data_IF_303417170609
#
_entry.id   IF_303417170609
#
_cell.length_a   1.000
_cell.length_b   1.000
_cell.length_c   1.000
_cell.angle_alpha   90.00
_cell.angle_beta   90.00
_cell.angle_gamma   90.00
#
_symmetry.space_group_name_H-M   'P 1'
#
loop_
_entity.id
_entity.type
_entity.pdbx_description
1 polymer ?
#
# COMPACT_ATOMS: atom_id res chain seq x y z
N UNK A 1 -21.47 -34.44 26.51
CA UNK A 1 -21.30 -33.30 27.22
C UNK A 1 -19.82 -32.74 27.15
N UNK A 2 -18.68 -34.09 27.35
CA UNK A 2 -17.14 -33.93 27.40
C UNK A 2 -16.69 -33.51 25.92
N UNK A 3 -17.51 -34.50 25.32
CA UNK A 3 -16.98 -34.63 23.45
C UNK A 3 -17.78 -32.91 23.07
N UNK A 4 -18.54 -32.88 23.50
CA UNK A 4 -18.74 -31.07 23.17
C UNK A 4 -17.51 -30.17 23.56
N UNK A 5 -17.35 -30.23 24.76
CA UNK A 5 -16.49 -29.71 25.31
C UNK A 5 -14.86 -29.79 24.82
N UNK A 6 -14.68 -30.50 24.58
CA UNK A 6 -13.10 -31.25 23.60
C UNK A 6 -13.56 -30.22 21.99
N UNK A 7 -14.28 -30.57 21.64
CA UNK A 7 -14.73 -30.14 20.27
C UNK A 7 -14.49 -28.46 20.03
N UNK A 8 -15.45 -27.75 21.11
CA UNK A 8 -15.02 -26.58 21.53
C UNK A 8 -13.24 -26.05 21.55
N UNK A 9 -12.60 -26.57 22.65
CA UNK A 9 -11.72 -26.73 22.71
C UNK A 9 -10.59 -26.63 21.82
N UNK A 10 -10.84 -27.43 20.88
CA UNK A 10 -9.49 -27.93 19.74
C UNK A 10 -9.83 -26.82 18.82
N UNK A 11 -11.00 -26.07 18.48
CA UNK A 11 -11.59 -25.16 17.51
C UNK A 11 -10.71 -23.50 18.05
N UNK A 12 -11.10 -23.34 19.75
CA UNK A 12 -10.78 -22.52 20.02
C UNK A 12 -9.04 -22.13 20.14
N UNK A 13 -8.03 -23.19 19.78
CA UNK A 13 -6.76 -23.45 19.40
C UNK A 13 -6.54 -23.39 18.92
N UNK A 14 -7.08 -23.73 17.91
CA UNK A 14 -6.73 -23.31 15.65
C UNK A 14 -7.45 -22.66 15.57
N UNK A 15 -8.23 -21.36 16.01
CA UNK A 15 -8.92 -20.28 15.54
C UNK A 15 -7.37 -19.44 16.33
N UNK A 16 -6.65 -19.34 17.39
CA UNK A 16 -6.43 -18.10 17.80
C UNK A 16 -4.93 -18.61 17.36
N UNK A 17 -4.56 -19.91 16.07
CA UNK A 17 -3.44 -19.51 15.21
C UNK A 17 -3.54 -19.39 14.46
N UNK A 18 -4.94 -19.41 13.96
CA UNK A 18 -5.36 -18.97 12.54
C UNK A 18 -5.49 -17.67 12.13
N UNK A 19 -6.00 -16.71 13.71
CA UNK A 19 -6.49 -15.35 13.28
C UNK A 19 -5.38 -14.69 12.81
N UNK A 20 -4.02 -14.71 13.69
CA UNK A 20 -2.95 -13.85 12.99
C UNK A 20 -2.43 -13.72 11.88
N UNK A 21 -2.17 -15.00 11.20
CA UNK A 21 -1.73 -15.47 10.28
C UNK A 21 -2.86 -14.68 9.13
N UNK A 22 -3.86 -14.99 9.18
CA UNK A 22 -5.01 -14.04 8.59
C UNK A 22 -4.78 -12.70 8.53
N UNK A 23 -4.59 -12.26 9.55
CA UNK A 23 -4.33 -10.58 9.36
C UNK A 23 -3.10 -10.17 9.03
N UNK A 24 -2.50 -10.73 9.31
CA UNK A 24 -0.64 -11.15 8.78
C UNK A 24 -0.94 -10.79 6.98
N UNK A 25 -1.69 -11.52 6.38
CA UNK A 25 -1.78 -12.39 5.19
C UNK A 25 -2.22 -10.91 4.78
N UNK A 26 -3.57 -10.44 5.00
CA UNK A 26 -4.67 -9.36 4.44
C UNK A 26 -3.86 -8.09 4.45
N UNK A 27 -2.83 -7.99 5.47
CA UNK A 27 -2.18 -6.32 5.78
C UNK A 27 -1.48 -6.68 4.27
N UNK A 28 -0.51 -7.83 3.78
CA UNK A 28 0.19 -7.71 2.82
C UNK A 28 -0.49 -7.26 1.91
N UNK A 29 -1.51 -7.92 1.21
CA UNK A 29 -2.62 -7.82 0.12
C UNK A 29 -2.76 -6.61 -0.06
N UNK A 30 -3.21 -5.52 1.21
CA UNK A 30 -3.65 -4.53 0.76
C UNK A 30 -2.12 -3.58 0.87
N UNK A 31 -1.03 -3.61 0.79
CA UNK A 31 0.42 -3.15 1.29
C UNK A 31 0.46 -3.50 -0.71
N UNK A 32 0.38 -4.55 -1.18
CA UNK A 32 0.46 -4.58 -2.40
C UNK A 32 -1.00 -3.92 -3.37
N UNK A 33 -1.74 -3.18 -3.12
CA UNK A 33 -2.84 -2.73 -3.77
C UNK A 33 -1.97 -1.42 -3.62
N UNK A 34 -1.63 -1.03 -2.31
CA UNK A 34 -0.59 0.28 -2.57
C UNK A 34 0.12 0.11 -3.07
N UNK A 35 1.25 -0.89 -3.68
CA UNK A 35 2.10 -1.22 -4.78
C UNK A 35 1.68 -1.16 -5.84
N UNK A 36 0.61 -1.30 -6.15
CA UNK A 36 -0.23 -1.52 -7.71
C UNK A 36 -0.37 0.45 -8.05
N UNK A 37 -1.02 0.69 -6.97
CA UNK A 37 -1.55 2.37 -7.47
C UNK A 37 0.07 3.10 -7.47
N UNK A 38 1.23 2.76 -6.94
CA UNK A 38 2.52 3.57 -6.81
C UNK A 38 2.73 3.35 -8.51
N UNK A 39 2.52 2.00 -9.09
CA UNK A 39 3.76 1.44 -10.06
C UNK A 39 2.63 2.50 -11.24
N UNK A 40 1.66 2.56 -11.02
CA UNK A 40 0.66 3.65 -12.58
C UNK A 40 1.06 5.04 -12.09
N UNK A 41 1.52 5.52 -10.97
CA UNK A 41 1.85 6.79 -10.99
C UNK A 41 3.57 6.99 -11.65
N UNK A 42 4.15 5.81 -11.39
CA UNK A 42 5.65 5.52 -11.94
C UNK A 42 5.41 5.88 -13.20
N UNK A 43 4.82 4.99 -14.08
CA UNK A 43 4.78 5.35 -14.84
C UNK A 43 4.45 6.50 -15.90
N UNK A 44 3.54 7.24 -15.52
CA UNK A 44 3.42 8.92 -15.35
C UNK A 44 4.79 9.57 -14.83
N UNK A 45 5.31 9.05 -13.94
CA UNK A 45 6.72 9.63 -13.50
C UNK A 45 8.03 9.71 -14.72
N UNK A 46 7.80 8.84 -15.08
CA UNK A 46 9.36 8.32 -15.80
C UNK A 46 8.40 8.84 -17.13
N UNK A 47 7.66 8.96 -17.46
CA UNK A 47 7.60 9.63 -19.05
C UNK A 47 7.55 10.91 -18.87
N UNK A 48 7.43 11.76 -17.38
CA UNK A 48 7.79 13.46 -17.26
C UNK A 48 9.23 13.49 -17.19
N UNK A 49 10.19 12.30 -16.50
CA UNK A 49 11.39 12.30 -16.85
C UNK A 49 11.97 12.27 -17.97
N UNK A 50 11.40 11.73 -18.75
CA UNK A 50 12.06 11.65 -20.07
C UNK A 50 11.67 12.40 -20.94
N UNK A 51 10.65 13.54 -20.99
CA UNK A 51 10.68 14.45 -21.43
C UNK A 51 10.85 15.62 -21.11
N UNK A 52 10.99 15.45 -19.72
CA UNK A 52 11.64 17.28 -19.43
C UNK A 52 13.11 17.05 -18.75
N UNK A 53 13.65 15.26 -18.57
CA UNK A 53 14.66 15.59 -17.87
C UNK A 53 15.34 15.90 -16.55
N UNK A 54 13.78 15.99 -15.53
CA UNK A 54 14.38 16.36 -14.21
C UNK A 54 12.86 15.52 -13.78
N UNK A 55 12.76 15.45 -12.36
CA UNK A 55 11.56 14.47 -11.70
C UNK A 55 10.28 15.92 -11.63
N UNK A 56 9.19 15.43 -11.44
CA UNK A 56 8.28 16.53 -11.08
C UNK A 56 8.01 17.22 -9.02
N UNK A 57 8.12 18.06 -9.48
CA UNK A 57 7.20 18.48 -8.13
C UNK A 57 6.68 18.33 -7.52
N UNK A 58 5.66 17.93 -7.81
CA UNK A 58 3.70 17.23 -7.39
C UNK A 58 3.46 16.51 -8.09
N UNK A 59 2.58 15.32 -7.93
CA UNK A 59 1.99 14.53 -8.71
C UNK A 59 1.14 15.49 -9.99
N UNK A 60 0.53 16.33 -9.64
CA UNK A 60 -0.21 16.74 -10.27
C UNK A 60 0.69 17.57 -11.77
N UNK A 61 1.91 18.02 -11.62
CA UNK A 61 2.81 17.79 -12.73
C UNK A 61 3.67 16.76 -13.54
N UNK A 62 2.65 15.98 -13.23
CA UNK A 62 3.39 14.67 -13.98
C UNK A 62 1.55 14.15 -14.62
N UNK A 63 0.84 15.12 -14.42
CA UNK A 63 -0.28 14.79 -15.18
C UNK A 63 -1.00 13.48 -14.67
N UNK A 64 -0.80 13.46 -13.35
CA UNK A 64 -1.72 12.40 -12.65
C UNK A 64 -2.45 13.21 -11.43
N UNK A 65 -3.48 12.21 -11.38
CA UNK A 65 -4.71 12.79 -9.99
C UNK A 65 -4.21 13.28 -9.11
N UNK A 66 -4.69 14.13 -9.00
CA UNK A 66 -4.31 14.69 -7.26
C UNK A 66 -4.32 13.70 -6.00
N UNK A 67 -3.59 13.67 -5.63
CA UNK A 67 -3.00 13.14 -4.15
C UNK A 67 -4.09 12.22 -3.97
N UNK A 68 -4.76 13.53 -3.08
CA UNK A 68 -6.52 13.15 -2.24
C UNK A 68 -7.44 12.08 -3.10
N UNK A 69 -7.26 12.19 -4.75
CA UNK A 69 -8.44 11.58 -5.09
C UNK A 69 -7.76 9.76 -5.62
N UNK A 70 -6.67 9.87 -5.17
CA UNK A 70 -5.82 8.43 -5.42
C UNK A 70 -5.66 7.31 -4.32
N UNK A 71 -6.80 6.67 -3.85
CA UNK A 71 -7.39 6.40 -2.73
C UNK A 71 -7.67 4.64 -3.28
N UNK A 72 -7.41 3.53 -2.45
CA UNK A 72 -8.03 2.05 -3.01
C UNK A 72 -8.72 1.90 -1.63
N UNK A 73 -9.20 0.55 -0.76
CA UNK A 73 -9.78 0.04 0.08
C UNK A 73 -8.73 -0.02 1.25
N UNK A 74 -7.46 0.52 1.16
CA UNK A 74 -6.93 0.21 2.41
C UNK A 74 -5.56 1.57 1.76
N UNK A 75 -5.67 2.24 0.96
CA UNK A 75 -4.91 3.26 0.68
C UNK A 75 -5.39 4.56 1.05
N UNK A 76 -4.97 5.34 1.96
CA UNK A 76 -5.94 7.09 1.87
C UNK A 76 -5.09 7.70 1.33
N UNK A 77 -4.24 7.77 0.84
CA UNK A 77 -3.77 9.09 -0.64
C UNK A 77 -2.30 8.01 -0.61
N UNK A 78 -1.95 8.69 -2.05
CA UNK A 78 -0.47 8.95 -2.59
C UNK A 78 0.20 10.32 -2.96
N UNK A 79 0.72 10.87 -2.86
CA UNK A 79 1.91 11.78 -2.75
C UNK A 79 3.09 11.34 -3.53
N UNK A 80 3.52 12.26 -4.43
CA UNK A 80 4.91 12.30 -4.90
C UNK A 80 5.91 13.34 -4.80
N UNK A 81 6.91 13.75 -4.33
CA UNK A 81 7.62 14.57 -3.67
C UNK A 81 9.25 14.27 -4.25
N UNK A 82 9.51 14.78 -5.82
CA UNK A 82 10.82 14.72 -6.55
C UNK A 82 10.83 13.17 -6.84
N UNK A 83 11.51 12.56 -6.89
CA UNK A 83 11.66 11.13 -7.31
C UNK A 83 11.15 10.26 -5.99
N UNK A 84 10.51 10.32 -5.34
CA UNK A 84 9.92 9.64 -4.06
C UNK A 84 8.37 9.70 -4.49
N UNK A 85 7.88 8.39 -4.02
CA UNK A 85 6.20 8.39 -3.95
C UNK A 85 6.29 7.64 -3.14
N UNK A 86 5.05 8.66 -2.18
CA UNK A 86 4.54 8.15 -0.99
C UNK A 86 3.17 7.51 -0.61
N UNK A 87 2.87 6.70 -0.08
CA UNK A 87 2.10 5.86 0.16
C UNK A 87 1.30 6.12 1.09
N UNK A 88 0.44 6.13 1.52
CA UNK A 88 -0.07 5.88 2.98
C UNK A 88 -1.00 5.57 3.38
N UNK A 89 -1.42 4.84 3.78
CA UNK A 89 -2.30 3.64 4.28
C UNK A 89 -3.50 4.19 5.52
N UNK A 90 -4.36 3.56 5.34
CA UNK A 90 -5.16 3.81 6.70
C UNK A 90 -5.73 2.38 7.79
N UNK A 91 -6.47 2.54 8.47
CA UNK A 91 -6.44 1.52 9.82
C UNK A 91 -6.76 -0.09 9.14
N UNK A 92 -7.01 -0.10 8.12
CA UNK A 92 -7.01 -1.44 7.42
C UNK A 92 -5.38 -2.08 7.42
N UNK A 93 -4.35 -1.42 7.62
CA UNK A 93 -2.87 -1.65 7.28
C UNK A 93 -2.63 -1.55 8.56
N UNK A 94 -2.28 -0.18 9.11
CA UNK A 94 -1.87 0.42 10.36
C UNK A 94 -2.17 2.02 10.29
N UNK A 95 -2.66 2.75 10.87
CA UNK A 95 -3.33 4.22 10.39
C UNK A 95 -2.09 4.91 10.37
N UNK A 96 -1.77 5.76 9.63
CA UNK A 96 -0.94 6.66 8.94
C UNK A 96 0.56 5.78 8.75
N UNK A 97 0.40 4.46 8.28
CA UNK A 97 1.90 3.95 8.29
C UNK A 97 1.71 4.41 6.54
N UNK A 98 3.48 4.08 5.93
CA UNK A 98 3.44 4.86 4.74
C UNK A 98 4.50 4.11 4.15
N UNK A 99 4.40 3.91 2.97
CA UNK A 99 5.44 2.86 2.08
C UNK A 99 5.86 4.26 0.80
N UNK A 100 7.64 4.13 0.72
CA UNK A 100 8.11 4.64 -0.02
C UNK A 100 9.11 4.44 -1.09
N UNK A 101 8.53 4.98 -2.07
CA UNK A 101 9.19 4.43 -3.51
C UNK A 101 9.82 5.41 -3.83
N UNK A 102 11.40 5.52 -3.97
CA UNK A 102 12.59 5.76 -4.65
C UNK A 102 12.72 5.88 -6.17
N UNK A 103 13.04 6.50 -7.11
CA UNK A 103 13.34 6.62 -8.22
C UNK A 103 14.75 7.03 -8.20
N UNK A 104 15.84 5.64 -8.68
CA UNK A 104 17.06 6.08 -8.61
C UNK A 104 17.21 7.14 -9.93
N UNK A 105 17.91 7.87 -10.38
CA UNK A 105 18.63 8.62 -11.47
C UNK A 105 20.20 7.63 -11.78
N UNK A 106 19.53 7.02 -12.91
CA UNK A 106 21.10 6.35 -13.29
C UNK A 106 21.48 6.59 -14.01
N UNK A 107 22.39 7.87 -14.19
CA UNK A 107 23.04 8.06 -15.18
C UNK A 107 24.47 7.42 -15.84
#
# INVERSE_FOLDING_TARGET
LIELMIVVAIIGVLASLALPAYQNHTKRAYVSEGLGLAAGIKAGLVDYHAAHGIWPSNIQAAGVSAAASIHGTAVRSVAVQGSQILVTFNTKVENGSTLIMQGRNVS
#
